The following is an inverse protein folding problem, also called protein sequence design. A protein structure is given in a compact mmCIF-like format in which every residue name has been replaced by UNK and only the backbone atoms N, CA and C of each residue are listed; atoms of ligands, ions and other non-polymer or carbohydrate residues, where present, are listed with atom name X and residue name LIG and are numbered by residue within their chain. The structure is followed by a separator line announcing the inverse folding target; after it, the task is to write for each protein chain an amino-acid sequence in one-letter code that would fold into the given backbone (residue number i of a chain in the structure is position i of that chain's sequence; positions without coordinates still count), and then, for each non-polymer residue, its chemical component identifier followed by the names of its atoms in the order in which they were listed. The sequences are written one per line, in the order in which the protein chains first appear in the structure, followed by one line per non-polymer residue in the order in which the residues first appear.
data_IF_263883683013
#
_entry.id   IF_263883683013
#
_cell.length_a   1.000
_cell.length_b   1.000
_cell.length_c   1.000
_cell.angle_alpha   90.00
_cell.angle_beta   90.00
_cell.angle_gamma   90.00
#
_symmetry.space_group_name_H-M   'P 1'
#
loop_
_entity.id
_entity.type
_entity.pdbx_description
1 polymer ?
#
# COMPACT_ATOMS: atom_id res chain seq x y z
N UNK A 1 12.24 25.83 -12.79
CA UNK A 1 12.84 25.44 -11.34
C UNK A 1 13.42 24.32 -11.51
N UNK A 2 14.68 24.08 -10.82
CA UNK A 2 15.79 23.04 -10.87
C UNK A 2 15.69 22.41 -9.52
N UNK A 3 15.25 21.01 -9.01
CA UNK A 3 15.11 20.34 -7.90
C UNK A 3 16.37 19.32 -8.02
N UNK A 4 17.17 19.40 -6.96
CA UNK A 4 18.07 18.37 -6.16
C UNK A 4 16.79 16.96 -5.57
N UNK A 5 16.63 15.97 -5.76
CA UNK A 5 16.23 14.90 -4.92
C UNK A 5 17.18 14.04 -4.51
N UNK A 6 17.57 13.79 -3.16
CA UNK A 6 17.71 12.67 -1.91
C UNK A 6 17.26 12.15 -1.61
N UNK A 7 17.62 10.98 -1.47
CA UNK A 7 17.08 9.72 -1.02
C UNK A 7 17.86 8.83 0.26
N UNK A 8 17.74 8.65 1.42
CA UNK A 8 18.95 7.93 2.22
C UNK A 8 17.54 7.28 3.22
N UNK A 9 18.48 6.06 3.70
CA UNK A 9 17.75 5.23 4.17
C UNK A 9 18.07 5.52 5.91
N UNK A 10 19.36 5.56 6.24
CA UNK A 10 20.03 6.42 7.83
C UNK A 10 20.97 7.11 7.87
N UNK A 11 21.50 7.60 7.09
CA UNK A 11 23.07 8.03 6.62
C UNK A 11 23.30 9.58 6.65
N UNK A 12 23.54 10.58 7.24
CA UNK A 12 23.76 11.96 6.99
C UNK A 12 24.85 11.66 5.75
N UNK A 13 26.12 11.01 6.18
CA UNK A 13 27.12 11.16 4.97
C UNK A 13 26.76 10.95 3.75
N UNK A 14 25.99 9.52 3.56
CA UNK A 14 25.41 9.58 2.36
C UNK A 14 24.42 10.24 1.53
N UNK A 15 23.94 11.40 2.10
CA UNK A 15 22.97 12.54 1.48
C UNK A 15 23.94 13.62 1.21
N UNK A 16 25.32 14.05 2.07
CA UNK A 16 26.51 14.90 1.34
C UNK A 16 26.90 14.56 0.12
N UNK A 17 27.60 12.90 0.08
CA UNK A 17 27.78 12.43 -1.38
C UNK A 17 26.62 12.88 -2.56
N UNK A 18 25.44 12.43 -2.58
CA UNK A 18 24.26 12.78 -3.03
C UNK A 18 24.24 14.32 -3.35
N UNK A 19 24.09 14.83 -2.98
CA UNK A 19 24.00 16.50 -3.05
C UNK A 19 25.43 17.06 -3.65
N UNK A 20 26.53 16.45 -3.49
CA UNK A 20 27.68 16.91 -4.02
C UNK A 20 27.89 16.72 -5.48
N UNK A 21 27.52 15.28 -5.82
CA UNK A 21 27.61 14.93 -7.13
C UNK A 21 26.23 15.75 -8.23
N UNK A 22 25.14 15.91 -7.48
CA UNK A 22 23.74 16.52 -8.19
C UNK A 22 24.51 17.79 -8.31
N UNK A 23 25.23 18.60 -7.38
CA UNK A 23 25.57 19.96 -7.76
C UNK A 23 26.73 20.23 -8.92
N UNK A 24 27.82 18.89 -9.09
CA UNK A 24 28.54 18.99 -10.16
C UNK A 24 28.44 18.70 -11.56
N UNK A 25 27.20 17.58 -11.44
CA UNK A 25 26.27 17.65 -12.57
C UNK A 25 25.43 18.43 -13.14
N UNK A 26 25.21 19.08 -12.38
CA UNK A 26 24.22 21.09 -12.58
C UNK A 26 25.21 21.99 -13.32
N UNK A 27 26.41 22.13 -12.56
CA UNK A 27 27.49 22.91 -12.76
C UNK A 27 27.93 22.23 -13.78
N UNK A 28 27.98 21.45 -14.92
CA UNK A 28 28.86 21.40 -16.09
C UNK A 28 27.76 21.25 -16.85
N UNK A 29 26.33 21.30 -16.45
CA UNK A 29 25.57 21.91 -17.44
C UNK A 29 25.13 23.53 -17.31
N UNK A 30 25.85 24.11 -16.82
CA UNK A 30 25.30 25.37 -16.16
C UNK A 30 23.90 25.84 -16.12
N UNK A 31 23.75 24.19 -15.29
CA UNK A 31 22.04 24.94 -14.37
C UNK A 31 22.60 24.79 -12.65
N UNK A 32 21.66 25.46 -12.10
CA UNK A 32 21.26 26.01 -10.49
C UNK A 32 20.50 25.07 -9.86
N UNK A 33 20.65 24.23 -8.80
CA UNK A 33 19.48 23.95 -7.81
C UNK A 33 19.36 24.93 -7.16
N UNK A 34 18.05 25.00 -7.82
CA UNK A 34 17.02 25.74 -6.47
C UNK A 34 16.80 25.13 -5.60
N UNK A 35 16.22 24.26 -5.35
CA UNK A 35 15.62 23.68 -4.46
C UNK A 35 15.85 22.01 -3.86
N UNK A 36 16.60 22.07 -2.69
CA UNK A 36 16.77 20.37 -2.00
C UNK A 36 15.74 19.62 -1.94
N UNK A 37 14.98 18.66 -2.05
CA UNK A 37 14.16 18.25 -1.68
C UNK A 37 14.86 16.35 -1.08
N UNK A 38 14.98 16.35 0.63
CA UNK A 38 15.65 14.93 1.19
C UNK A 38 14.31 14.22 2.03
N UNK A 39 14.40 13.12 1.49
CA UNK A 39 13.35 11.51 1.80
C UNK A 39 14.11 10.62 2.51
N UNK A 40 13.66 10.71 4.29
CA UNK A 40 14.22 9.24 4.91
C UNK A 40 13.73 8.81 4.49
N UNK A 41 13.95 7.21 4.41
CA UNK A 41 12.62 6.81 3.95
C UNK A 41 12.81 5.02 4.84
N UNK A 42 13.05 4.93 5.73
CA UNK A 42 12.68 3.30 6.06
C UNK A 42 11.92 2.22 5.19
N UNK A 43 12.06 1.61 4.93
CA UNK A 43 11.55 0.21 4.21
C UNK A 43 10.73 -0.27 4.14
N UNK A 44 9.69 0.53 4.56
CA UNK A 44 7.98 -0.18 4.85
C UNK A 44 6.90 1.11 4.62
N UNK A 45 7.45 2.37 4.56
CA UNK A 45 6.61 3.49 3.77
C UNK A 45 5.74 3.62 2.51
N UNK A 46 4.42 3.54 2.52
CA UNK A 46 3.55 3.30 1.09
C UNK A 46 4.30 4.58 0.12
N UNK A 47 4.03 4.03 -1.30
CA UNK A 47 4.42 5.57 -1.75
C UNK A 47 3.72 6.96 -1.89
N UNK A 48 2.21 6.68 -1.58
CA UNK A 48 1.23 7.97 -1.07
C UNK A 48 1.95 8.74 -0.34
N UNK A 49 2.88 8.25 0.55
CA UNK A 49 3.25 8.51 2.29
C UNK A 49 4.44 9.62 1.59
N UNK A 50 4.95 9.96 0.54
CA UNK A 50 6.33 10.34 0.15
C UNK A 50 6.31 11.38 -0.42
N UNK A 51 7.47 12.40 -0.11
CA UNK A 51 8.00 13.26 -0.32
C UNK A 51 7.59 13.70 -2.22
N UNK A 52 8.32 12.60 -2.51
CA UNK A 52 8.18 12.63 -4.46
C UNK A 52 6.83 12.70 -4.81
N UNK A 53 6.13 12.03 -3.93
CA UNK A 53 4.72 12.57 -4.39
C UNK A 53 4.31 13.39 -4.82
N UNK A 54 4.37 14.12 -3.99
CA UNK A 54 3.98 15.61 -3.41
C UNK A 54 4.65 16.38 -4.19
N UNK A 55 5.66 16.20 -4.76
CA UNK A 55 6.71 17.07 -5.28
C UNK A 55 6.24 17.00 -6.76
N UNK A 56 6.50 15.85 -7.58
CA UNK A 56 5.60 15.68 -8.82
C UNK A 56 4.26 16.50 -8.89
N UNK A 57 3.16 16.42 -7.82
CA UNK A 57 2.38 17.09 -7.93
C UNK A 57 2.39 18.29 -8.80
N UNK A 58 3.54 19.15 -7.69
CA UNK A 58 3.39 20.96 -7.49
C UNK A 58 4.53 21.05 -8.92
N UNK A 59 4.80 20.29 -9.71
CA UNK A 59 6.43 20.43 -10.46
C UNK A 59 5.18 21.16 -11.87
N UNK A 60 5.89 21.77 -12.40
CA UNK A 60 5.19 21.87 -14.04
C UNK A 60 5.73 21.96 -14.82
N UNK A 61 5.12 22.60 -16.06
CA UNK A 61 6.23 21.62 -17.47
C UNK A 61 7.25 22.76 -17.69
N UNK A 62 8.47 21.92 -17.81
CA UNK A 62 10.00 23.01 -17.84
C UNK A 62 10.55 22.91 -16.72
N UNK A 63 9.63 22.40 -15.54
CA UNK A 63 10.76 22.19 -14.35
C UNK A 63 11.68 21.01 -14.71
N UNK A 64 12.95 21.04 -13.96
CA UNK A 64 14.02 19.63 -13.69
C UNK A 64 14.22 19.46 -12.62
N UNK A 65 13.96 17.67 -12.65
CA UNK A 65 14.43 17.11 -11.45
C UNK A 65 15.97 16.52 -11.55
N UNK A 66 16.58 16.61 -10.64
CA UNK A 66 18.15 16.12 -10.72
C UNK A 66 17.89 14.83 -9.74
N UNK A 67 18.23 13.16 -10.09
CA UNK A 67 18.47 12.21 -9.02
C UNK A 67 19.97 12.00 -9.23
N UNK A 68 20.50 11.27 -8.61
CA UNK A 68 21.63 10.62 -8.62
C UNK A 68 21.83 9.15 -9.24
N UNK A 69 20.58 8.71 -9.03
CA UNK A 69 20.08 7.08 -9.83
C UNK A 69 18.88 6.83 -9.89
N UNK A 70 18.48 6.34 -10.90
CA UNK A 70 17.12 5.88 -10.87
C UNK A 70 16.64 5.07 -9.48
N UNK A 71 17.23 4.04 -8.70
CA UNK A 71 16.97 3.34 -7.70
C UNK A 71 16.31 4.51 -6.46
N UNK A 72 17.14 5.68 -6.88
CA UNK A 72 16.59 6.61 -5.74
C UNK A 72 14.86 6.99 -5.76
N UNK A 73 14.31 7.30 -7.32
CA UNK A 73 12.93 7.45 -7.20
C UNK A 73 12.08 6.48 -7.06
N UNK A 74 12.47 5.14 -7.22
CA UNK A 74 11.70 3.91 -6.33
C UNK A 74 12.63 2.31 -6.01
N UNK A 75 12.08 1.74 -5.61
CA UNK A 75 12.75 0.35 -5.54
C UNK A 75 12.15 -0.95 -6.67
N UNK A 76 11.05 -0.59 -6.89
CA UNK A 76 10.28 -1.05 -8.08
C UNK A 76 10.58 -0.21 -8.91
N UNK A 77 10.55 -1.59 -10.47
CA UNK A 77 10.99 -0.65 -11.25
C UNK A 77 9.85 -0.56 -12.17
N UNK A 78 7.92 -0.80 -11.72
CA UNK A 78 7.15 -0.48 -12.07
C UNK A 78 6.68 0.94 -11.54
N UNK A 79 6.97 1.25 -10.25
CA UNK A 79 6.94 2.68 -9.89
C UNK A 79 7.94 3.85 -10.75
N UNK A 80 9.06 3.36 -10.77
CA UNK A 80 10.11 4.31 -11.53
C UNK A 80 9.30 4.62 -12.63
N UNK A 81 8.94 3.28 -13.67
CA UNK A 81 7.84 3.48 -14.76
C UNK A 81 6.97 4.59 -14.62
N UNK A 82 6.16 4.63 -13.69
CA UNK A 82 5.23 5.11 -13.16
C UNK A 82 5.65 7.05 -12.95
N UNK A 83 6.43 6.81 -12.12
CA UNK A 83 7.25 8.32 -11.99
C UNK A 83 7.70 8.71 -13.63
N UNK A 84 8.79 8.13 -14.27
CA UNK A 84 8.93 8.72 -15.49
C UNK A 84 7.61 8.63 -16.52
N UNK A 85 6.96 7.87 -16.53
CA UNK A 85 5.21 8.27 -17.48
C UNK A 85 4.86 9.86 -17.05
N UNK A 86 5.09 10.09 -15.63
CA UNK A 86 4.45 11.30 -15.35
C UNK A 86 5.27 12.54 -15.43
N UNK A 87 6.71 12.22 -15.39
CA UNK A 87 7.16 13.30 -15.88
C UNK A 87 7.26 13.94 -17.04
N UNK A 88 7.11 12.98 -17.71
CA UNK A 88 6.89 12.78 -19.48
C UNK A 88 5.74 13.70 -19.96
N UNK A 89 4.41 13.33 -18.95
CA UNK A 89 3.43 13.61 -19.40
C UNK A 89 2.91 15.17 -19.15
N UNK A 90 3.71 15.61 -18.15
CA UNK A 90 3.87 17.10 -17.13
C UNK A 90 5.12 17.93 -18.14
N UNK A 91 5.86 17.23 -18.96
CA UNK A 91 6.80 17.94 -19.55
C UNK A 91 7.79 18.54 -18.29
N UNK A 92 8.55 17.77 -17.86
CA UNK A 92 9.13 17.52 -16.55
C UNK A 92 10.00 16.96 -17.16
N UNK A 93 11.46 17.96 -16.59
CA UNK A 93 12.88 17.44 -17.31
C UNK A 93 13.57 16.42 -16.15
N UNK A 94 13.61 14.90 -16.24
CA UNK A 94 14.31 13.98 -15.39
C UNK A 94 15.84 13.87 -15.67
N UNK A 95 16.50 14.20 -15.10
CA UNK A 95 17.84 13.61 -15.10
C UNK A 95 18.51 12.67 -14.03
N UNK A 96 19.70 11.89 -14.17
CA UNK A 96 19.85 10.88 -13.29
C UNK A 96 21.76 10.85 -13.33
N UNK A 97 21.86 11.41 -12.35
CA UNK A 97 23.84 11.95 -12.66
C UNK A 97 24.56 10.24 -12.79
N UNK A 98 24.11 9.34 -12.30
CA UNK A 98 25.51 8.00 -12.17
C UNK A 98 25.03 7.29 -13.69
N UNK A 99 24.12 7.03 -13.77
CA UNK A 99 23.30 6.57 -15.21
C UNK A 99 23.44 7.48 -16.43
N UNK A 100 23.54 8.86 -16.05
CA UNK A 100 23.50 9.64 -17.26
C UNK A 100 22.31 9.77 -18.29
N UNK A 101 20.74 8.89 -17.91
CA UNK A 101 19.83 9.50 -18.14
C UNK A 101 19.41 10.41 -18.19
N UNK A 102 18.79 11.14 -19.37
CA UNK A 102 17.71 12.63 -19.68
C UNK A 102 16.41 11.83 -20.14
N UNK A 103 15.24 12.05 -19.34
CA UNK A 103 14.05 11.78 -19.63
C UNK A 103 13.79 13.21 -19.72
N UNK A 104 13.58 13.80 -21.24
CA UNK A 104 13.10 15.29 -21.40
C UNK A 104 11.95 14.64 -22.52
N UNK A 105 11.43 15.82 -23.33
CA UNK A 105 10.40 15.67 -24.50
C UNK A 105 10.79 15.08 -25.56
N UNK A 106 12.15 14.50 -25.80
CA UNK A 106 12.57 13.89 -26.61
C UNK A 106 11.96 12.80 -27.50
N UNK A 107 12.25 12.26 -28.07
CA UNK A 107 11.77 11.44 -28.77
C UNK A 107 12.74 9.83 -27.86
N UNK A 108 14.29 9.66 -27.61
CA UNK A 108 14.82 9.33 -27.40
C UNK A 108 14.68 9.06 -25.47
N UNK A 109 13.93 9.53 -25.38
CA UNK A 109 13.53 9.87 -24.08
C UNK A 109 11.89 8.97 -24.04
N UNK A 110 11.08 8.82 -24.99
CA UNK A 110 10.09 8.56 -25.38
C UNK A 110 10.44 6.63 -25.28
N UNK A 111 11.08 6.42 -26.29
CA UNK A 111 11.79 5.38 -25.79
C UNK A 111 12.28 4.53 -25.11
N UNK A 112 13.07 5.24 -24.47
CA UNK A 112 13.91 4.57 -23.13
C UNK A 112 12.92 4.18 -22.04
N UNK A 113 11.98 5.04 -21.87
CA UNK A 113 11.07 5.02 -21.13
C UNK A 113 9.74 3.50 -21.25
N UNK A 114 9.90 3.70 -22.63
CA UNK A 114 9.29 2.26 -23.50
C UNK A 114 9.98 1.18 -22.73
N UNK A 115 11.05 1.15 -23.13
CA UNK A 115 11.97 0.36 -23.06
C UNK A 115 12.06 -0.35 -21.58
N UNK A 116 12.01 0.36 -20.78
CA UNK A 116 11.65 0.51 -19.23
C UNK A 116 10.86 -0.06 -18.76
N UNK A 117 9.62 0.45 -19.17
CA UNK A 117 8.61 -0.44 -19.48
C UNK A 117 7.88 -1.62 -19.82
N UNK A 118 8.64 -2.02 -20.97
CA UNK A 118 8.81 -3.54 -21.24
C UNK A 118 9.83 -4.62 -20.20
N UNK A 119 10.51 -4.46 -20.02
CA UNK A 119 11.95 -5.25 -18.82
C UNK A 119 10.45 -4.70 -17.83
N UNK A 120 9.81 -4.25 -17.33
CA UNK A 120 9.12 -4.09 -16.00
C UNK A 120 8.20 -5.23 -16.46
N UNK A 121 7.09 -5.09 -17.40
CA UNK A 121 6.77 -6.54 -17.42
C UNK A 121 6.88 -7.60 -17.61
N UNK A 122 8.00 -7.64 -18.36
CA UNK A 122 8.99 -8.68 -18.32
C UNK A 122 9.05 -9.88 -17.22
N UNK A 123 9.56 -9.01 -15.98
CA UNK A 123 10.13 -8.84 -14.55
C UNK A 123 9.36 -9.65 -13.94
N UNK A 124 7.63 -8.98 -14.26
CA UNK A 124 6.76 -8.66 -13.34
C UNK A 124 6.26 -10.35 -14.01
N UNK A 125 6.19 -10.68 -15.14
CA UNK A 125 5.69 -12.24 -15.78
C UNK A 125 6.85 -12.96 -15.37
N UNK A 126 8.15 -13.10 -15.22
CA UNK A 126 8.95 -13.87 -14.55
C UNK A 126 8.54 -14.54 -13.36
N UNK A 127 8.56 -13.71 -12.32
CA UNK A 127 7.87 -13.54 -11.21
C UNK A 127 6.79 -14.61 -10.89
N UNK A 128 5.82 -13.89 -11.78
CA UNK A 128 4.81 -14.70 -11.71
C UNK A 128 4.37 -16.22 -12.40
N UNK A 129 5.46 -16.83 -13.33
CA UNK A 129 5.79 -17.79 -13.43
C UNK A 129 6.70 -18.44 -12.52
N UNK A 130 7.87 -17.98 -11.98
CA UNK A 130 8.47 -18.60 -10.94
C UNK A 130 7.31 -19.10 -10.01
N UNK A 131 6.86 -18.31 -9.53
CA UNK A 131 5.78 -18.34 -8.49
C UNK A 131 4.58 -19.36 -8.48
N UNK A 132 4.41 -19.55 -9.61
CA UNK A 132 3.47 -20.70 -10.33
C UNK A 132 4.22 -21.86 -10.07
N UNK A 133 5.27 -22.23 -10.82
CA UNK A 133 5.83 -23.07 -11.07
C UNK A 133 6.26 -23.83 -9.09
N UNK A 134 6.49 -22.89 -8.63
CA UNK A 134 6.88 -23.72 -6.82
C UNK A 134 5.77 -23.66 -6.32
N UNK A 135 4.37 -23.10 -6.51
CA UNK A 135 3.12 -23.62 -5.49
C UNK A 135 2.65 -24.91 -6.59
N UNK A 136 3.20 -25.27 -8.15
CA UNK A 136 2.84 -26.57 -8.38
C UNK A 136 3.67 -27.46 -8.20
N UNK A 137 4.67 -27.23 -8.06
CA UNK A 137 5.97 -28.27 -7.10
C UNK A 137 5.24 -28.81 -5.56
N UNK A 138 5.10 -27.75 -4.36
CA UNK A 138 4.78 -27.64 -3.50
C UNK A 138 3.29 -28.86 -3.49
N UNK A 139 2.33 -28.73 -4.38
CA UNK A 139 1.31 -29.36 -4.95
C UNK A 139 1.32 -30.52 -5.01
N UNK A 140 1.85 -30.68 -6.00
CA UNK A 140 2.80 -31.86 -6.36
C UNK A 140 3.15 -33.28 -5.07
N UNK A 141 4.07 -31.93 -3.88
CA UNK A 141 4.53 -32.80 -2.84
C UNK A 141 3.35 -33.07 -1.79
N UNK A 142 2.10 -33.00 -1.80
CA UNK A 142 1.24 -33.03 -1.29
C UNK A 142 0.70 -31.89 -0.39
N UNK A 143 1.31 -30.79 -0.25
CA UNK A 143 1.52 -29.33 0.58
C UNK A 143 -0.38 -28.98 0.17
N UNK A 144 -0.68 -28.85 1.12
CA UNK A 144 -2.20 -27.75 1.14
C UNK A 144 -1.46 -26.81 1.09
N UNK A 145 -2.17 -26.12 -0.18
CA UNK A 145 -1.46 -24.55 -0.46
C UNK A 145 -3.14 -23.45 0.02
N UNK A 146 -2.83 -22.61 0.80
CA UNK A 146 -3.56 -21.40 1.18
C UNK A 146 -4.02 -21.45 2.72
N UNK A 147 -4.93 -20.98 3.78
CA UNK A 147 -5.23 -21.27 4.74
C UNK A 147 -5.47 -22.16 5.11
N UNK A 148 -5.33 -22.79 6.53
CA UNK A 148 -5.32 -24.40 7.23
C UNK A 148 -7.15 -24.26 7.86
N UNK A 149 -7.74 -25.44 7.21
CA UNK A 149 -9.30 -25.09 7.49
C UNK A 149 -9.15 -25.01 9.15
N UNK A 150 -9.88 -24.81 9.77
CA UNK A 150 -10.22 -23.90 10.93
C UNK A 150 -9.20 -23.09 11.78
N UNK A 151 -8.62 -22.36 11.01
CA UNK A 151 -7.67 -21.62 11.36
C UNK A 151 -7.89 -20.47 11.73
N UNK A 152 -9.90 -20.58 11.93
CA UNK A 152 -10.17 -18.70 11.91
C UNK A 152 -10.24 -17.85 13.25
N UNK A 153 -9.13 -17.31 13.53
CA UNK A 153 -8.61 -16.73 14.88
C UNK A 153 -9.49 -16.10 15.64
N UNK A 154 -10.36 -15.60 14.65
CA UNK A 154 -11.36 -14.60 15.30
C UNK A 154 -12.79 -15.59 15.17
N UNK A 155 -12.85 -16.78 14.39
CA UNK A 155 -14.33 -16.66 14.38
C UNK A 155 -13.98 -18.42 16.07
N UNK A 156 -12.59 -18.66 16.07
CA UNK A 156 -12.13 -19.29 17.42
C UNK A 156 -12.45 -18.38 18.60
N UNK A 157 -11.79 -17.19 18.63
CA UNK A 157 -12.26 -16.38 19.91
C UNK A 157 -13.86 -16.26 20.09
N UNK A 158 -14.73 -16.04 18.93
CA UNK A 158 -15.87 -16.09 19.20
C UNK A 158 -16.70 -17.34 19.71
N UNK A 159 -15.98 -18.81 19.35
CA UNK A 159 -16.45 -20.02 19.89
C UNK A 159 -16.26 -20.16 21.52
N UNK A 160 -14.87 -20.14 21.90
CA UNK A 160 -14.28 -20.08 22.89
C UNK A 160 -15.27 -19.26 24.38
N UNK A 161 -15.72 -17.72 23.66
CA UNK A 161 -16.21 -16.64 24.05
C UNK A 161 -17.80 -17.00 24.02
N UNK A 162 -18.28 -18.17 23.42
CA UNK A 162 -20.22 -18.17 22.86
C UNK A 162 -20.64 -18.30 24.31
N UNK A 163 -20.55 -18.78 25.47
CA UNK A 163 -21.72 -18.36 26.14
C UNK A 163 -21.81 -17.09 27.10
N UNK A 164 -20.21 -15.92 27.05
CA UNK A 164 -20.30 -14.76 27.34
C UNK A 164 -21.10 -14.35 26.65
N UNK A 165 -21.34 -14.51 25.25
CA UNK A 165 -21.69 -13.43 24.01
C UNK A 165 -23.41 -13.47 24.31
N UNK A 166 -24.32 -14.90 24.83
CA UNK A 166 -25.53 -15.17 25.02
C UNK A 166 -25.37 -14.19 26.51
N UNK A 167 -24.79 -14.32 27.36
CA UNK A 167 -24.73 -13.40 28.63
C UNK A 167 -25.17 -12.27 27.86
N UNK A 168 -24.49 -11.59 27.06
CA UNK A 168 -24.85 -9.79 26.58
C UNK A 168 -25.76 -9.76 25.67
N UNK A 169 -26.17 -10.79 25.05
CA UNK A 169 -27.20 -10.90 24.27
C UNK A 169 -28.70 -10.97 25.18
N UNK A 170 -28.71 -11.62 26.04
CA UNK A 170 -29.23 -11.36 27.23
C UNK A 170 -29.44 -10.44 27.96
N UNK A 171 -28.67 -9.49 28.10
CA UNK A 171 -28.52 -8.57 28.80
C UNK A 171 -28.68 -6.90 28.06
N UNK A 172 -29.43 -7.74 26.79
CA UNK A 172 -29.37 -6.31 25.86
C UNK A 172 -28.31 -5.83 25.08
N UNK A 173 -27.10 -5.76 25.03
CA UNK A 173 -26.16 -5.23 24.62
C UNK A 173 -26.26 -5.43 23.24
N UNK A 174 -25.61 -4.23 22.41
CA UNK A 174 -26.09 -4.57 21.01
C UNK A 174 -24.64 -5.23 20.44
N UNK A 175 -25.76 -5.40 19.01
CA UNK A 175 -24.33 -6.43 18.33
C UNK A 175 -22.89 -5.77 17.93
N UNK A 176 -23.26 -4.32 18.12
CA UNK A 176 -21.84 -3.36 17.60
C UNK A 176 -21.16 -3.98 18.98
N UNK A 177 -21.77 -3.48 20.21
CA UNK A 177 -21.02 -3.71 21.69
C UNK A 177 -20.20 -4.76 21.65
N UNK A 178 -20.88 -6.18 21.14
CA UNK A 178 -20.29 -7.46 20.58
C UNK A 178 -19.47 -7.44 19.95
N UNK A 179 -19.43 -6.77 18.92
CA UNK A 179 -18.57 -6.88 17.51
C UNK A 179 -17.08 -6.32 17.99
N UNK A 180 -17.88 -4.99 18.72
CA UNK A 180 -16.21 -3.80 19.57
C UNK A 180 -15.41 -4.54 20.73
N UNK A 181 -16.12 -5.34 21.31
CA UNK A 181 -14.82 -6.25 22.58
C UNK A 181 -14.85 -7.04 22.09
N UNK A 182 -15.05 -8.36 20.82
CA UNK A 182 -13.91 -8.90 20.62
C UNK A 182 -13.00 -8.65 19.68
N UNK A 183 -13.32 -7.23 18.84
CA UNK A 183 -12.51 -7.21 17.96
C UNK A 183 -12.64 -7.72 16.36
N UNK A 184 -14.03 -7.72 16.16
CA UNK A 184 -14.24 -8.69 15.01
C UNK A 184 -15.67 -7.80 14.20
N UNK A 185 -15.48 -8.20 12.85
CA UNK A 185 -16.67 -7.64 11.93
C UNK A 185 -17.75 -7.96 12.55
N UNK A 186 -18.99 -7.30 11.82
CA UNK A 186 -20.59 -7.40 11.39
C UNK A 186 -20.52 -8.98 11.28
N UNK A 187 -19.69 -9.12 9.67
CA UNK A 187 -20.03 -10.22 8.71
C UNK A 187 -19.29 -11.30 9.63
N UNK A 188 -18.48 -11.39 10.47
CA UNK A 188 -18.06 -12.50 11.04
C UNK A 188 -19.01 -13.19 12.21
N UNK A 189 -19.15 -11.48 13.08
CA UNK A 189 -20.21 -12.35 13.99
C UNK A 189 -21.89 -13.00 13.20
N UNK A 190 -21.86 -12.42 11.97
CA UNK A 190 -23.49 -12.65 11.26
C UNK A 190 -22.99 -14.45 10.70
N UNK A 191 -21.50 -14.32 10.13
CA UNK A 191 -21.54 -16.22 10.11
C UNK A 191 -21.40 -16.82 11.36
N UNK A 192 -20.83 -16.26 12.75
CA UNK A 192 -20.60 -17.00 13.42
C UNK A 192 -22.28 -17.49 14.09
N UNK A 193 -23.32 -16.18 14.39
CA UNK A 193 -24.57 -16.60 14.45
C UNK A 193 -25.35 -17.29 13.70
N UNK A 194 -25.31 -17.67 12.41
CA UNK A 194 -25.99 -18.54 11.33
C UNK A 194 -25.33 -19.77 11.89
N UNK A 195 -24.04 -20.27 12.36
CA UNK A 195 -23.85 -21.77 12.58
C UNK A 195 -23.90 -21.81 13.97
N UNK A 196 -24.32 -21.03 14.76
CA UNK A 196 -25.21 -21.46 16.51
C UNK A 196 -26.36 -21.05 16.55
N UNK A 197 -26.89 -22.60 16.67
CA UNK A 197 -28.11 -21.89 16.64
C UNK A 197 -29.28 -21.52 18.53
N UNK A 198 -28.31 -21.75 19.18
CA UNK A 198 -28.56 -20.95 20.62
C UNK A 198 -27.83 -19.54 20.43
N UNK A 199 -27.03 -19.22 19.49
CA UNK A 199 -26.83 -17.63 19.51
C UNK A 199 -27.96 -16.75 18.71
N UNK A 200 -28.38 -17.43 18.00
CA UNK A 200 -29.33 -17.32 17.16
C UNK A 200 -30.69 -16.79 18.13
N UNK A 201 -31.15 -17.97 18.44
CA UNK A 201 -32.53 -18.04 19.51
C UNK A 201 -31.88 -16.89 20.68
N UNK A 202 -30.81 -16.68 21.01
CA UNK A 202 -30.64 -15.54 21.91
C UNK A 202 -30.94 -13.83 21.51
N UNK A 203 -30.53 -13.69 20.13
CA UNK A 203 -30.56 -12.71 19.60
C UNK A 203 -32.33 -12.59 18.98
N UNK A 204 -32.74 -13.59 18.43
CA UNK A 204 -34.09 -13.39 18.37
C UNK A 204 -35.71 -13.10 19.36
N UNK A 205 -34.91 -13.41 20.74
CA UNK A 205 -35.29 -13.30 22.36
C UNK A 205 -35.03 -12.04 22.34
N UNK A 206 -34.03 -11.51 22.19
CA UNK A 206 -33.83 -10.14 22.68
C UNK A 206 -34.74 -8.91 21.54
N UNK A 207 -34.63 -9.17 20.34
CA UNK A 207 -35.62 -8.75 19.39
C UNK A 207 -36.40 -8.40 19.58
N UNK A 208 -37.65 -9.46 20.01
CA UNK A 208 -38.91 -9.48 20.61
C UNK A 208 -38.76 -8.82 21.95
N UNK A 209 -38.20 -8.82 22.46
CA UNK A 209 -38.18 -8.23 24.04
C UNK A 209 -38.59 -6.77 23.37
N UNK A 210 -37.67 -6.29 22.63
CA UNK A 210 -37.67 -4.77 21.97
C UNK A 210 -38.97 -4.49 21.98
N UNK A 211 -39.18 -5.20 20.96
CA UNK A 211 -40.59 -4.95 19.97
C UNK A 211 -41.75 -5.06 20.91
N UNK A 212 -41.81 -5.61 21.77
CA UNK A 212 -42.90 -5.32 23.12
C UNK A 212 -42.88 -4.22 23.96
N UNK A 213 -41.46 -4.03 24.27
CA UNK A 213 -41.03 -2.89 25.13
C UNK A 213 -41.46 -1.75 24.57
N UNK A 214 -41.18 -1.37 22.88
CA UNK A 214 -41.71 -0.46 21.81
C UNK A 214 -43.26 -0.72 21.74
N UNK A 215 -43.74 -1.65 21.68
CA UNK A 215 -45.34 -1.59 21.80
C UNK A 215 -46.11 -0.81 23.07
N UNK A 216 -45.71 -1.53 23.86
CA UNK A 216 -45.65 -1.03 25.44
C UNK A 216 -45.61 0.65 25.64
N UNK A 217 -44.63 1.71 25.00
CA UNK A 217 -44.22 3.01 24.85
C UNK A 217 -45.23 3.45 24.28
N UNK A 218 -45.90 2.68 23.29
CA UNK A 218 -46.90 3.73 22.44
C UNK A 218 -48.24 3.59 22.68
N UNK A 219 -48.73 2.74 23.65
CA UNK A 219 -49.80 2.56 24.30
C UNK A 219 -50.07 3.61 25.70
N UNK A 220 -49.34 3.95 26.40
CA UNK A 220 -48.93 5.18 26.89
C UNK A 220 -48.30 6.53 26.50
#
# INVERSE_FOLDING_TARGET
MIIGYLRVSTSKQHLANQQDEIRRFADSRNLRVDHWVTEIVSGKKKRADRKLGGLLQRMKSGDTLIVTEVSRLSRTLTDIMSIMGKCLEKGINLYTTKEGYSFDNTINSKVLCFAFGLVAEIEHNLISLRTKEALALRKAEGTVLGRKKGSYTKTNVLIENRRIIIGMLKRDCSVADICRRFDISRDTFAKFRNRYNDVMKALDEKEERRRVKALRRQVF
#
